data_IF_014431006082
#
_entry.id   IF_014431006082
#
_cell.length_a   1.000
_cell.length_b   1.000
_cell.length_c   1.000
_cell.angle_alpha   90.00
_cell.angle_beta   90.00
_cell.angle_gamma   90.00
#
_symmetry.space_group_name_H-M   'P 1'
#
loop_
_entity.id
_entity.type
_entity.pdbx_description
1 polymer ?
#
# COMPACT_ATOMS: atom_id res chain seq x y z
N UNK A 1 4.44 0.74 47.27
CA UNK A 1 2.87 1.43 46.45
C UNK A 1 2.67 1.14 45.18
N UNK A 2 1.62 0.35 44.87
CA UNK A 2 1.48 -0.03 43.84
C UNK A 2 1.20 1.51 42.61
N UNK A 3 1.59 1.63 41.58
CA UNK A 3 1.34 2.92 41.14
C UNK A 3 0.15 2.78 40.74
N UNK A 4 -0.86 3.44 40.40
CA UNK A 4 -2.55 3.52 40.11
C UNK A 4 -2.64 3.29 38.64
N UNK A 5 -1.29 3.12 37.73
CA UNK A 5 -1.66 2.89 36.91
C UNK A 5 -1.69 1.16 36.65
N UNK A 6 -0.91 0.51 37.71
CA UNK A 6 -0.84 -1.09 37.93
C UNK A 6 -1.94 -1.50 37.88
N UNK A 7 -2.69 -0.74 39.16
CA UNK A 7 -4.24 -1.22 39.31
C UNK A 7 -4.86 -1.15 38.28
N UNK A 8 -5.12 -0.01 37.61
CA UNK A 8 -5.89 0.07 36.42
C UNK A 8 -5.32 -0.97 35.58
N UNK A 9 -4.32 -1.48 35.04
CA UNK A 9 -3.66 -2.31 34.15
C UNK A 9 -4.36 -3.57 34.83
N UNK A 10 -4.32 -4.20 35.92
CA UNK A 10 -5.10 -5.21 36.32
C UNK A 10 -6.81 -5.38 36.22
N UNK A 11 -7.28 -4.02 36.76
CA UNK A 11 -8.73 -3.93 36.45
C UNK A 11 -9.01 -4.29 35.00
N UNK A 12 -8.60 -3.23 34.10
CA UNK A 12 -8.44 -3.51 32.93
C UNK A 12 -8.22 -4.99 32.02
N UNK A 13 -7.43 -5.63 32.53
CA UNK A 13 -7.12 -7.06 32.26
C UNK A 13 -8.17 -8.00 32.67
N UNK A 14 -8.25 -7.71 34.36
CA UNK A 14 -9.55 -8.32 34.82
C UNK A 14 -10.78 -8.13 34.04
N UNK A 15 -11.08 -7.19 33.51
CA UNK A 15 -12.55 -6.90 32.63
C UNK A 15 -12.48 -7.25 31.09
N UNK A 16 -10.91 -7.57 30.12
CA UNK A 16 -10.93 -7.93 29.48
C UNK A 16 -11.46 -9.86 29.75
N UNK A 17 -10.20 -10.29 30.42
CA UNK A 17 -10.60 -11.72 31.02
C UNK A 17 -11.82 -12.07 31.47
N UNK A 18 -12.47 -11.23 31.69
CA UNK A 18 -13.92 -11.66 32.40
C UNK A 18 -14.77 -11.11 31.43
N UNK A 19 -15.02 -9.93 30.19
CA UNK A 19 -15.72 -10.30 29.18
C UNK A 19 -15.65 -11.35 27.91
N UNK A 20 -14.02 -11.35 27.77
CA UNK A 20 -13.47 -12.48 26.56
C UNK A 20 -13.97 -13.95 27.26
N UNK A 21 -13.93 -14.35 28.37
CA UNK A 21 -14.04 -15.89 29.02
C UNK A 21 -15.72 -15.88 29.28
N UNK A 22 -16.74 -14.90 29.61
CA UNK A 22 -17.83 -15.18 29.78
C UNK A 22 -18.93 -14.79 28.78
N UNK A 23 -18.62 -14.11 27.87
CA UNK A 23 -19.78 -13.87 26.71
C UNK A 23 -19.82 -14.92 25.86
N UNK A 24 -20.61 -15.75 25.73
CA UNK A 24 -21.40 -16.48 24.90
C UNK A 24 -22.70 -15.31 23.84
N UNK A 25 -22.47 -15.40 22.58
CA UNK A 25 -23.39 -14.48 22.46
C UNK A 25 -22.74 -13.39 21.83
N UNK A 26 -21.02 -12.93 21.92
CA UNK A 26 -20.99 -11.74 21.29
C UNK A 26 -21.15 -11.46 19.98
N UNK A 27 -21.62 -12.32 18.89
CA UNK A 27 -22.11 -12.22 17.89
C UNK A 27 -23.41 -11.30 17.39
N UNK A 28 -24.03 -11.58 18.48
CA UNK A 28 -25.31 -11.22 18.88
C UNK A 28 -25.30 -9.33 19.21
N UNK A 29 -24.27 -8.90 19.55
CA UNK A 29 -23.92 -7.71 19.58
C UNK A 29 -23.53 -6.55 18.29
N UNK A 30 -23.72 -5.63 18.13
CA UNK A 30 -23.58 -5.02 16.96
C UNK A 30 -22.45 -4.12 16.69
N UNK A 31 -21.47 -4.71 15.69
CA UNK A 31 -20.51 -4.71 14.82
C UNK A 31 -19.91 -3.61 15.29
N UNK A 32 -19.98 -2.63 15.18
CA UNK A 32 -19.75 -1.59 15.12
C UNK A 32 -19.19 -0.99 16.58
N UNK A 33 -20.15 -1.54 17.53
CA UNK A 33 -19.56 -1.18 18.56
C UNK A 33 -19.10 -2.21 19.35
N UNK A 34 -18.69 -3.37 18.86
CA UNK A 34 -17.44 -4.49 19.44
C UNK A 34 -16.21 -4.00 18.70
N UNK A 35 -16.49 -3.11 17.42
CA UNK A 35 -14.99 -2.84 17.00
C UNK A 35 -14.40 -1.65 17.61
N UNK A 36 -15.42 -0.81 18.23
CA UNK A 36 -14.95 0.15 18.92
C UNK A 36 -14.43 -0.26 20.26
N UNK A 37 -15.19 -0.93 21.11
CA UNK A 37 -14.48 -1.90 22.44
C UNK A 37 -13.16 -2.55 22.03
N UNK A 38 -12.74 -3.17 20.94
CA UNK A 38 -11.50 -3.74 20.34
C UNK A 38 -10.35 -2.77 20.35
N UNK A 39 -10.75 -1.11 19.57
CA UNK A 39 -9.84 -0.52 20.00
C UNK A 39 -9.53 0.31 21.47
N UNK A 40 -10.58 0.65 22.11
CA UNK A 40 -10.62 0.90 23.09
C UNK A 40 -9.37 0.25 24.23
N UNK A 41 -9.70 -1.52 23.84
CA UNK A 41 -9.13 -2.24 24.49
C UNK A 41 -7.28 -2.74 23.33
N UNK A 42 -7.41 -1.93 22.70
CA UNK A 42 -5.96 -2.30 21.44
C UNK A 42 -4.83 -2.89 22.15
N UNK A 43 -3.99 -1.80 23.14
CA UNK A 43 -3.04 -1.70 24.24
C UNK A 43 -2.88 -2.68 24.99
N UNK A 44 -4.35 -3.51 25.31
CA UNK A 44 -4.06 -4.20 26.64
C UNK A 44 -4.62 -6.35 25.79
N UNK A 45 -4.65 -6.39 24.72
CA UNK A 45 -4.70 -7.20 24.25
C UNK A 45 -4.22 -8.17 23.17
N UNK A 46 -3.54 -9.54 23.72
CA UNK A 46 -2.92 -10.13 22.80
C UNK A 46 -3.32 -10.73 21.49
N UNK A 47 -2.37 -10.90 20.48
CA UNK A 47 -2.65 -10.70 19.60
C UNK A 47 -3.83 -11.93 18.99
N UNK A 48 -3.70 -13.26 20.08
CA UNK A 48 -4.69 -14.45 19.78
C UNK A 48 -6.51 -13.62 19.99
N UNK A 49 -6.48 -13.08 21.14
CA UNK A 49 -7.49 -12.16 21.82
C UNK A 49 -7.95 -11.45 20.28
N UNK A 50 -7.64 -10.40 20.03
CA UNK A 50 -7.88 -9.67 18.86
C UNK A 50 -8.29 -10.25 17.64
N UNK A 51 -7.60 -11.50 17.23
CA UNK A 51 -8.09 -12.12 16.60
C UNK A 51 -9.23 -12.84 16.51
N UNK A 52 -9.01 -13.58 18.04
CA UNK A 52 -10.88 -13.98 18.52
C UNK A 52 -11.80 -12.67 18.23
N UNK A 53 -11.72 -11.81 19.30
CA UNK A 53 -12.85 -10.85 18.90
C UNK A 53 -13.21 -9.86 17.55
N UNK A 54 -12.14 -10.45 16.70
CA UNK A 54 -12.23 -9.60 15.19
C UNK A 54 -12.96 -10.88 14.38
N UNK A 55 -12.90 -12.34 15.02
CA UNK A 55 -14.02 -13.81 14.56
C UNK A 55 -15.30 -13.29 15.22
N UNK A 56 -15.53 -12.11 15.97
CA UNK A 56 -17.45 -12.14 16.59
C UNK A 56 -17.58 -10.83 15.54
N UNK A 57 -16.49 -10.35 15.49
CA UNK A 57 -17.12 -9.09 15.04
C UNK A 57 -17.64 -9.45 13.33
N UNK A 58 -17.02 -10.50 12.74
CA UNK A 58 -17.12 -10.67 11.35
C UNK A 58 -18.43 -11.79 11.51
N UNK A 59 -19.06 -12.26 12.77
CA UNK A 59 -19.96 -13.09 12.70
C UNK A 59 -21.29 -12.53 13.07
N UNK A 60 -20.96 -11.22 13.72
CA UNK A 60 -21.98 -9.69 13.66
C UNK A 60 -22.43 -9.23 12.65
N UNK A 61 -21.33 -9.10 11.68
CA UNK A 61 -21.83 -8.35 10.08
C UNK A 61 -22.84 -9.45 9.31
N UNK A 62 -22.90 -10.98 9.47
CA UNK A 62 -23.68 -11.82 9.34
C UNK A 62 -24.76 -11.84 9.74
N UNK A 63 -25.03 -11.73 11.14
CA UNK A 63 -26.26 -12.16 12.20
C UNK A 63 -27.33 -11.11 11.99
N UNK A 64 -26.30 -9.78 11.90
CA UNK A 64 -27.46 -8.44 12.24
C UNK A 64 -27.75 -7.21 10.96
N UNK A 65 -28.74 -7.89 10.43
CA UNK A 65 -29.50 -7.26 9.40
C UNK A 65 -29.62 -5.45 9.49
N UNK A 66 -29.82 -5.27 10.19
CA UNK A 66 -29.45 -3.85 10.75
C UNK A 66 -28.98 -3.00 10.87
N UNK A 67 -27.31 -3.83 10.35
CA UNK A 67 -26.07 -3.18 9.90
C UNK A 67 -25.29 -3.06 8.77
N UNK A 68 -26.37 -3.42 7.84
CA UNK A 68 -26.53 -3.44 6.51
C UNK A 68 -26.29 -2.69 5.11
N UNK A 69 -26.07 -1.06 6.11
CA UNK A 69 -25.43 -0.28 5.97
C UNK A 69 -24.57 0.25 5.44
N UNK A 70 -23.82 1.38 3.97
CA UNK A 70 -23.04 2.09 3.60
C UNK A 70 -22.11 2.89 4.60
N UNK A 71 -22.90 3.23 6.33
CA UNK A 71 -22.07 3.93 6.78
C UNK A 71 -21.65 2.88 7.74
N UNK A 72 -21.57 1.54 8.23
CA UNK A 72 -21.42 0.35 8.90
C UNK A 72 -20.21 0.46 8.05
N UNK A 73 -19.91 0.19 6.20
CA UNK A 73 -19.08 0.04 5.72
C UNK A 73 -17.33 1.53 6.42
N UNK A 74 -17.68 2.16 6.16
CA UNK A 74 -17.29 3.45 6.59
C UNK A 74 -16.73 3.68 7.81
N UNK A 75 -17.26 2.71 8.85
CA UNK A 75 -17.14 2.66 10.27
C UNK A 75 -15.93 1.54 10.34
N UNK A 76 -16.46 0.84 9.41
CA UNK A 76 -15.81 -0.40 9.98
C UNK A 76 -14.41 -0.54 9.42
N UNK A 77 -14.66 0.13 8.42
CA UNK A 77 -13.08 0.43 7.37
C UNK A 77 -12.08 1.84 8.38
N UNK A 78 -13.00 2.45 9.16
CA UNK A 78 -12.36 3.14 9.92
C UNK A 78 -11.63 2.64 11.61
N UNK A 79 -12.30 1.78 11.58
CA UNK A 79 -11.83 1.07 12.78
C UNK A 79 -11.04 0.12 12.77
N UNK A 80 -10.74 -0.48 11.50
CA UNK A 80 -9.58 -1.49 11.37
C UNK A 80 -8.77 -1.01 10.62
N UNK A 81 -8.35 0.56 10.11
CA UNK A 81 -7.22 1.71 10.03
C UNK A 81 -7.60 1.87 11.65
N UNK A 82 -7.06 2.74 12.69
CA UNK A 82 -7.00 2.65 13.84
C UNK A 82 -5.92 1.72 14.71
N UNK A 83 -6.80 0.43 14.29
CA UNK A 83 -6.02 -0.93 14.70
C UNK A 83 -4.55 -1.39 14.24
N UNK A 84 -4.55 -0.99 13.18
CA UNK A 84 -3.77 -1.17 12.21
C UNK A 84 -3.40 -2.87 11.94
N UNK A 85 -4.40 -3.29 11.78
CA UNK A 85 -5.29 -4.93 11.12
C UNK A 85 -6.31 -5.39 10.71
N UNK A 86 -6.53 -6.56 9.60
CA UNK A 86 -7.89 -6.50 9.29
C UNK A 86 -8.12 -7.88 8.91
N UNK A 87 -9.07 -7.95 9.45
CA UNK A 87 -9.71 -9.67 8.97
C UNK A 87 -10.00 -9.72 7.58
N UNK A 88 -9.94 -10.69 7.02
CA UNK A 88 -9.70 -11.10 4.98
C UNK A 88 -12.13 -10.67 5.24
N UNK A 89 -11.95 -11.48 5.78
CA UNK A 89 -13.83 -11.87 5.81
C UNK A 89 -14.49 -11.00 6.55
N UNK A 90 -14.11 -9.86 7.33
CA UNK A 90 -14.91 -8.32 7.31
C UNK A 90 -14.73 -7.70 6.05
N UNK A 91 -13.57 -7.46 5.30
CA UNK A 91 -13.63 -6.50 3.96
C UNK A 91 -14.11 -7.36 3.47
N UNK A 92 -14.78 -8.96 3.32
CA UNK A 92 -15.35 -9.29 2.26
C UNK A 92 -16.55 -9.32 2.31
N UNK A 93 -17.24 -9.01 3.85
CA UNK A 93 -18.34 -8.38 3.83
C UNK A 93 -18.84 -7.11 3.67
N UNK A 94 -17.86 -6.48 3.72
CA UNK A 94 -18.47 -4.52 3.34
C UNK A 94 -17.79 -4.71 1.98
N UNK A 95 -17.37 -5.16 1.75
CA UNK A 95 -17.95 -5.57 -0.24
C UNK A 95 -18.68 -6.15 -0.42
N UNK A 96 -19.32 -7.15 0.03
CA UNK A 96 -20.60 -7.67 -0.29
C UNK A 96 -21.91 -6.56 -0.06
N UNK A 97 -21.68 -5.72 1.34
CA UNK A 97 -23.10 -4.82 1.37
C UNK A 97 -22.79 -3.41 0.08
N UNK A 98 -21.37 -2.98 -0.02
CA UNK A 98 -21.38 -2.49 -1.34
C UNK A 98 -22.11 -2.92 -2.65
N UNK A 99 -21.84 -4.39 -3.10
CA UNK A 99 -22.50 -4.85 -3.83
C UNK A 99 -23.86 -5.09 -4.07
N UNK A 100 -24.21 -5.79 -2.84
CA UNK A 100 -26.26 -5.53 -2.48
C UNK A 100 -26.46 -3.87 -2.58
N UNK A 101 -26.00 -2.77 -2.43
CA UNK A 101 -26.30 -1.53 -2.37
C UNK A 101 -26.57 -1.23 -3.83
N UNK A 102 -25.85 -1.49 -4.29
CA UNK A 102 -25.37 -0.87 -5.65
C UNK A 102 -26.18 -1.85 -6.77
N UNK A 103 -26.50 -3.29 -6.40
CA UNK A 103 -27.78 -3.79 -6.78
C UNK A 103 -28.89 -3.11 -6.76
N UNK A 104 -29.91 -2.76 -5.30
CA UNK A 104 -30.44 -2.35 -5.07
C UNK A 104 -30.35 -0.48 -5.91
N UNK A 105 -29.48 0.50 -6.09
CA UNK A 105 -29.39 1.83 -7.08
C UNK A 105 -29.78 1.39 -7.80
N UNK A 106 -29.75 0.24 -8.82
CA UNK A 106 -29.90 0.21 -10.46
C UNK A 106 -31.34 -0.26 -10.31
N UNK A 107 -32.12 -1.28 -9.43
CA UNK A 107 -33.15 -1.11 -9.34
C UNK A 107 -34.35 -0.44 -8.81
N UNK A 108 -33.63 0.45 -8.42
CA UNK A 108 -34.53 1.59 -7.81
C UNK A 108 -34.42 3.25 -7.86
N UNK A 109 -33.95 3.67 -9.05
CA UNK A 109 -33.12 4.63 -9.63
C UNK A 109 -33.52 6.21 -8.95
N UNK A 110 -34.79 6.17 -7.96
CA UNK A 110 -35.49 7.34 -7.36
C UNK A 110 -34.24 7.22 -6.37
N UNK A 111 -33.98 6.91 -5.62
CA UNK A 111 -33.05 6.99 -4.46
C UNK A 111 -31.65 7.08 -5.21
N UNK A 112 -30.67 8.18 -4.85
CA UNK A 112 -29.43 8.39 -5.42
C UNK A 112 -28.50 7.72 -4.16
N UNK A 113 -27.68 7.19 -4.34
CA UNK A 113 -26.83 6.70 -3.39
C UNK A 113 -25.41 6.48 -3.91
N UNK A 114 -24.94 7.49 -5.30
CA UNK A 114 -23.88 7.40 -5.24
C UNK A 114 -22.85 8.38 -4.51
N UNK A 115 -23.12 9.09 -3.57
CA UNK A 115 -22.29 9.87 -2.40
C UNK A 115 -21.91 8.71 -1.60
N UNK A 116 -22.75 7.86 -0.75
CA UNK A 116 -22.60 7.00 -0.04
C UNK A 116 -21.74 5.50 -0.22
N UNK A 117 -22.07 5.24 -1.85
CA UNK A 117 -20.93 4.27 -2.49
C UNK A 117 -19.69 5.08 -2.65
N UNK A 118 -18.71 6.16 -3.35
CA UNK A 118 -18.34 6.67 -3.39
C UNK A 118 -17.59 7.00 -2.05
N UNK A 119 -18.63 7.42 -0.70
CA UNK A 119 -17.99 7.52 0.20
C UNK A 119 -16.95 6.27 0.91
N UNK A 120 -17.77 5.18 0.88
CA UNK A 120 -17.54 3.83 1.51
C UNK A 120 -16.01 3.37 0.68
N UNK A 121 -16.38 3.81 -1.18
CA UNK A 121 -14.64 3.46 -1.35
C UNK A 121 -13.62 3.95 -1.29
N UNK A 122 -13.87 5.64 -0.93
CA UNK A 122 -13.07 6.29 -0.22
C UNK A 122 -12.27 5.72 0.90
N UNK A 123 -13.74 5.28 2.27
CA UNK A 123 -12.79 4.53 2.66
C UNK A 123 -12.25 3.31 2.57
N UNK A 124 -12.64 2.41 2.00
CA UNK A 124 -11.72 1.44 1.66
C UNK A 124 -10.34 1.43 0.85
N UNK A 125 -10.28 2.87 0.25
CA UNK A 125 -8.88 3.45 -0.36
C UNK A 125 -8.06 4.01 1.78
N UNK A 126 -8.79 4.31 1.72
CA UNK A 126 -8.27 4.90 3.11
C UNK A 126 -7.67 3.77 3.86
N UNK A 127 -8.31 2.79 4.17
CA UNK A 127 -8.08 1.15 4.74
C UNK A 127 -6.56 0.98 4.08
N UNK A 128 -6.86 0.56 2.98
CA UNK A 128 -5.70 0.45 2.39
C UNK A 128 -4.05 0.77 2.21
N UNK A 129 -4.30 2.39 2.06
CA UNK A 129 -2.97 3.31 1.95
C UNK A 129 -2.91 3.80 3.60
N UNK A 130 -3.50 4.17 3.64
CA UNK A 130 -2.97 4.44 5.89
C UNK A 130 -2.88 6.34 4.93
N UNK A 131 -4.02 6.55 4.52
CA UNK A 131 -3.54 7.98 4.60
C UNK A 131 -3.58 9.11 5.41
N UNK A 132 -2.83 10.46 5.23
CA UNK A 132 -1.89 11.14 6.31
C UNK A 132 -2.87 12.07 6.47
N UNK A 133 -4.17 11.47 7.70
CA UNK A 133 -5.28 12.29 7.52
C UNK A 133 -4.92 13.42 8.58
N UNK A 134 -5.25 14.60 8.30
CA UNK A 134 -4.53 16.16 8.79
C UNK A 134 -4.52 16.04 10.71
N UNK A 135 -3.74 16.04 11.48
CA UNK A 135 -3.36 16.45 12.46
C UNK A 135 -4.03 17.51 13.07
N UNK A 136 -5.39 18.10 14.12
CA UNK A 136 -5.63 19.06 14.82
C UNK A 136 -6.82 19.46 14.57
N UNK A 137 -7.43 18.71 13.77
CA UNK A 137 -9.09 18.84 13.71
C UNK A 137 -10.12 18.00 14.68
N UNK A 138 -10.96 18.74 15.91
CA UNK A 138 -12.19 18.54 16.80
C UNK A 138 -13.14 17.64 15.85
N UNK A 139 -13.41 16.70 14.62
CA UNK A 139 -14.19 16.24 14.34
C UNK A 139 -13.86 14.61 14.58
N UNK A 140 -15.18 14.21 14.56
CA UNK A 140 -15.38 12.65 14.32
C UNK A 140 -14.52 11.95 13.23
N UNK A 141 -13.58 10.75 13.96
CA UNK A 141 -13.23 10.10 13.14
C UNK A 141 -13.76 9.90 11.85
N UNK A 142 -15.00 9.14 12.06
CA UNK A 142 -15.76 8.61 10.44
C UNK A 142 -15.59 9.61 9.71
N UNK A 143 -15.81 11.07 10.16
CA UNK A 143 -15.94 12.18 8.80
C UNK A 143 -14.54 12.26 8.25
N UNK A 144 -13.56 12.56 9.00
CA UNK A 144 -12.02 12.36 8.38
C UNK A 144 -11.57 11.35 7.79
N UNK A 145 -12.05 10.15 8.33
CA UNK A 145 -11.86 8.76 7.04
C UNK A 145 -13.05 8.77 6.20
N UNK A 146 -13.80 9.71 6.16
CA UNK A 146 -14.59 9.77 4.49
C UNK A 146 -14.03 10.28 3.38
N UNK A 147 -12.58 11.70 4.01
CA UNK A 147 -12.06 12.59 3.16
C UNK A 147 -10.75 11.61 1.84
N UNK A 148 -10.50 12.12 1.38
CA UNK A 148 -9.87 11.77 -0.07
C UNK A 148 -8.22 11.14 0.22
N UNK A 149 -7.96 9.96 0.23
CA UNK A 149 -6.18 10.12 0.42
C UNK A 149 -5.37 10.77 -0.29
N UNK A 150 -5.36 12.30 0.33
CA UNK A 150 -4.00 12.49 -0.68
C UNK A 150 -3.03 13.17 0.53
N UNK A 151 -1.78 13.32 0.34
CA UNK A 151 -1.25 13.87 1.12
C UNK A 151 -1.43 15.25 1.40
N UNK A 152 -1.12 16.18 2.35
CA UNK A 152 -1.12 17.70 2.25
C UNK A 152 -0.20 18.34 1.48
N UNK A 153 -0.35 19.53 1.02
CA UNK A 153 0.43 20.58 0.35
C UNK A 153 1.88 19.83 0.52
N UNK A 154 3.05 20.18 -0.51
CA UNK A 154 3.85 20.04 -0.45
C UNK A 154 5.13 21.11 0.15
N UNK A 155 3.86 22.80 0.05
CA UNK A 155 4.31 23.87 1.21
C UNK A 155 3.82 23.51 2.79
N UNK A 156 3.31 22.38 3.24
CA UNK A 156 3.53 21.99 4.53
C UNK A 156 4.84 21.17 4.73
N UNK A 157 5.05 22.01 6.28
CA UNK A 157 7.28 21.49 6.40
C UNK A 157 6.98 19.33 6.77
N UNK A 158 7.78 19.16 6.36
CA UNK A 158 8.00 17.52 6.38
C UNK A 158 7.87 17.15 8.08
N UNK A 159 7.55 17.88 8.99
CA UNK A 159 7.49 18.31 10.22
C UNK A 159 6.22 17.49 10.82
N UNK A 160 5.34 17.22 9.76
CA UNK A 160 3.94 17.12 9.98
C UNK A 160 3.72 15.42 10.08
N UNK A 161 4.49 14.75 9.36
CA UNK A 161 4.49 13.26 9.28
C UNK A 161 5.02 12.31 10.14
N UNK A 162 4.53 11.04 10.06
CA UNK A 162 4.67 10.24 11.11
C UNK A 162 3.69 9.60 12.11
N UNK A 163 4.22 10.27 13.07
CA UNK A 163 3.72 9.96 14.50
C UNK A 163 2.17 9.99 14.47
N UNK A 164 1.18 10.37 13.69
CA UNK A 164 -0.54 10.30 13.72
C UNK A 164 -0.64 9.89 12.36
N UNK A 165 -0.01 9.35 11.26
CA UNK A 165 -0.17 8.75 10.13
C UNK A 165 -0.37 7.36 10.57
N UNK A 166 -2.24 6.83 9.90
CA UNK A 166 -2.25 5.61 10.15
C UNK A 166 -1.36 4.64 9.14
N UNK A 167 -0.55 3.87 9.48
CA UNK A 167 0.18 2.63 8.15
C UNK A 167 -0.39 2.21 6.85
N UNK A 168 -1.86 2.17 7.10
CA UNK A 168 -2.66 1.41 6.46
C UNK A 168 -2.50 -0.35 6.44
N UNK A 169 -3.01 -1.04 5.87
CA UNK A 169 -3.03 -2.22 5.66
C UNK A 169 -3.20 -2.67 4.60
N UNK A 170 -2.26 -3.37 4.09
CA UNK A 170 -2.57 -4.23 2.84
C UNK A 170 -3.26 -5.24 2.50
N UNK A 171 -4.58 -4.36 1.73
CA UNK A 171 -5.31 -5.24 0.94
C UNK A 171 -5.23 -6.15 0.03
N UNK A 172 -4.00 -5.35 -1.03
CA UNK A 172 -3.85 -6.93 -2.26
C UNK A 172 -3.99 -8.08 -2.07
N UNK A 173 -3.86 -8.71 -1.70
CA UNK A 173 -4.54 -10.22 -1.96
C UNK A 173 -6.23 -10.58 -1.39
N UNK A 174 -6.77 -9.45 -1.02
CA UNK A 174 -8.35 -9.97 -1.03
C UNK A 174 -8.96 -9.27 -2.38
N UNK A 175 -8.67 -7.87 -2.98
CA UNK A 175 -8.78 -7.16 -3.70
C UNK A 175 -8.45 -8.00 -4.97
N UNK A 176 -7.69 -8.68 -5.75
CA UNK A 176 -7.36 -9.23 -6.31
C UNK A 176 -8.54 -10.44 -6.84
N UNK A 177 -9.24 -10.42 -5.82
CA UNK A 177 -10.40 -11.25 -6.33
C UNK A 177 -11.28 -11.26 -7.59
N UNK A 178 -11.93 -12.08 -8.51
CA UNK A 178 -12.42 -11.53 -9.30
C UNK A 178 -13.66 -11.18 -9.63
N UNK A 179 -14.25 -11.26 -8.11
CA UNK A 179 -15.75 -11.03 -8.19
C UNK A 179 -16.05 -9.30 -7.02
N UNK A 180 -15.10 -8.95 -6.94
CA UNK A 180 -14.41 -7.81 -6.40
C UNK A 180 -14.09 -6.43 -7.72
N UNK A 181 -13.45 -6.98 -8.07
CA UNK A 181 -13.33 -6.49 -9.95
C UNK A 181 -14.84 -6.24 -10.61
N UNK A 182 -15.67 -7.34 -10.71
CA UNK A 182 -16.86 -7.27 -10.84
C UNK A 182 -17.57 -6.08 -10.50
N UNK A 183 -17.50 -6.14 -8.86
CA UNK A 183 -18.10 -5.01 -7.62
C UNK A 183 -17.94 -3.47 -8.30
N UNK A 184 -16.58 -3.10 -8.66
CA UNK A 184 -16.09 -1.95 -9.03
C UNK A 184 -16.39 -1.64 -10.57
N UNK A 185 -16.57 -2.90 -11.51
CA UNK A 185 -17.02 -2.53 -12.97
C UNK A 185 -18.10 -2.04 -13.09
N UNK A 186 -19.07 -2.57 -11.63
CA UNK A 186 -20.36 -2.65 -12.01
C UNK A 186 -20.85 -1.03 -11.42
N UNK A 187 -20.16 -0.19 -10.37
CA UNK A 187 -20.08 0.85 -9.59
C UNK A 187 -19.43 1.79 -10.75
N UNK A 188 -19.10 1.57 -11.35
CA UNK A 188 -18.03 2.85 -12.51
C UNK A 188 -19.30 2.82 -13.79
N UNK A 189 -19.67 1.65 -14.26
CA UNK A 189 -21.33 1.73 -14.92
C UNK A 189 -22.09 2.46 -14.28
N UNK A 190 -22.38 1.90 -13.07
CA UNK A 190 -23.61 2.76 -12.68
C UNK A 190 -23.18 4.47 -12.49
N UNK A 191 -22.20 4.66 -12.19
CA UNK A 191 -21.78 6.58 -12.28
C UNK A 191 -21.95 6.83 -13.95
N UNK A 192 -21.33 6.42 -14.57
CA UNK A 192 -21.66 6.79 -16.03
C UNK A 192 -22.46 6.66 -16.47
N UNK A 193 -23.73 6.08 -16.22
CA UNK A 193 -24.48 5.93 -16.78
C UNK A 193 -25.94 6.79 -16.53
N UNK A 194 -25.69 7.14 -15.33
CA UNK A 194 -26.64 8.06 -14.30
C UNK A 194 -27.48 9.04 -15.19
N UNK A 195 -28.57 8.93 -15.52
CA UNK A 195 -29.25 10.26 -16.11
C UNK A 195 -28.75 11.11 -15.68
N UNK A 196 -28.45 12.33 -16.83
CA UNK A 196 -28.03 13.65 -16.41
C UNK A 196 -26.75 13.72 -16.83
N UNK A 197 -26.14 12.98 -16.68
CA UNK A 197 -24.09 12.96 -15.69
C UNK A 197 -23.45 13.63 -17.28
N UNK A 198 -23.93 13.70 -18.71
CA UNK A 198 -22.65 13.51 -20.07
C UNK A 198 -22.17 15.16 -20.06
N UNK A 199 -22.52 16.25 -18.87
CA UNK A 199 -21.75 17.52 -20.07
C UNK A 199 -21.26 18.46 -18.47
N UNK A 200 -21.88 18.12 -17.33
CA UNK A 200 -21.47 19.27 -15.87
C UNK A 200 -19.94 18.46 -15.49
N UNK A 201 -19.25 19.83 -15.43
CA UNK A 201 -17.22 19.78 -14.66
C UNK A 201 -17.38 19.09 -13.67
N UNK A 202 -18.26 19.58 -12.59
CA UNK A 202 -18.74 18.62 -11.21
C UNK A 202 -18.95 17.73 -11.23
N UNK A 203 -20.08 16.72 -12.01
CA UNK A 203 -20.13 15.70 -12.09
C UNK A 203 -18.91 14.97 -12.50
N UNK A 204 -17.98 15.34 -13.19
CA UNK A 204 -16.92 14.51 -14.05
C UNK A 204 -15.63 14.68 -12.86
N UNK A 205 -15.75 15.86 -11.92
CA UNK A 205 -14.42 16.02 -10.85
C UNK A 205 -15.11 14.52 -9.81
N UNK A 206 -16.35 14.41 -9.53
CA UNK A 206 -16.70 13.93 -8.52
C UNK A 206 -16.43 12.13 -9.04
N UNK A 207 -16.86 12.16 -10.14
CA UNK A 207 -16.14 10.50 -10.82
C UNK A 207 -14.60 10.33 -11.13
N UNK A 208 -13.95 11.72 -11.13
CA UNK A 208 -12.73 11.40 -11.06
C UNK A 208 -11.94 10.99 -9.53
N UNK A 209 -12.59 11.41 -8.85
CA UNK A 209 -12.39 11.17 -7.34
C UNK A 209 -12.65 9.98 -6.95
N UNK A 210 -13.51 9.56 -7.85
CA UNK A 210 -14.17 8.04 -7.58
C UNK A 210 -13.27 7.02 -7.91
N UNK A 211 -12.81 7.72 -9.51
CA UNK A 211 -11.79 6.68 -9.93
C UNK A 211 -10.36 6.23 -9.57
N UNK A 212 -9.58 7.25 -8.63
CA UNK A 212 -9.01 7.63 -8.03
C UNK A 212 -8.71 7.17 -6.92
N UNK A 213 -9.86 7.06 -6.03
CA UNK A 213 -10.02 5.79 -4.74
C UNK A 213 -9.97 4.65 -5.62
N UNK A 214 -10.45 4.49 -6.37
CA UNK A 214 -10.27 2.85 -6.96
C UNK A 214 -9.30 2.77 -7.79
N UNK A 215 -8.02 3.57 -7.82
CA UNK A 215 -6.93 3.10 -8.96
C UNK A 215 -5.69 3.15 -7.14
N UNK A 216 -6.06 3.56 -6.36
CA UNK A 216 -5.72 3.07 -5.04
C UNK A 216 -6.31 1.55 -4.37
N UNK A 217 -6.91 1.10 -4.86
CA UNK A 217 -7.40 -0.07 -4.88
C UNK A 217 -6.98 -1.18 -5.97
N UNK A 218 -5.99 -0.71 -7.01
CA UNK A 218 -5.58 -0.86 -8.01
C UNK A 218 -6.26 -1.23 -8.77
N UNK A 219 -7.90 -0.65 -9.12
CA UNK A 219 -8.78 -1.08 -10.42
C UNK A 219 -8.56 0.51 -11.22
N UNK A 220 -8.18 0.38 -12.63
CA UNK A 220 -8.23 1.12 -13.78
C UNK A 220 -9.84 1.64 -14.01
N UNK A 221 -10.71 2.56 -13.36
CA UNK A 221 -11.99 3.26 -14.34
C UNK A 221 -11.66 3.36 -15.75
N UNK A 222 -11.64 2.97 -16.90
CA UNK A 222 -11.01 3.48 -18.02
C UNK A 222 -12.54 4.18 -18.70
N UNK A 223 -13.82 3.68 -18.39
CA UNK A 223 -14.73 4.50 -18.48
C UNK A 223 -14.76 6.21 -17.92
N UNK A 224 -14.45 6.35 -17.04
CA UNK A 224 -14.59 7.63 -16.24
C UNK A 224 -13.16 8.53 -16.90
N UNK A 225 -12.29 7.63 -16.87
CA UNK A 225 -10.97 8.27 -17.66
C UNK A 225 -10.97 8.83 -19.32
N UNK A 226 -11.68 7.95 -20.54
CA UNK A 226 -11.68 8.11 -21.29
C UNK A 226 -12.71 9.36 -21.50
N UNK A 227 -13.88 9.58 -20.40
CA UNK A 227 -14.68 10.73 -20.35
C UNK A 227 -14.14 11.89 -20.48
N UNK A 228 -12.87 12.25 -19.22
CA UNK A 228 -12.36 12.77 -18.83
C UNK A 228 -10.99 13.31 -19.68
N UNK A 229 -10.54 12.18 -20.45
CA UNK A 229 -9.98 13.07 -21.83
C UNK A 229 -10.42 13.64 -22.70
N UNK A 230 -11.99 12.78 -23.35
CA UNK A 230 -12.68 13.12 -24.11
C UNK A 230 -13.33 14.94 -23.31
N UNK A 231 -13.64 15.51 -22.17
CA UNK A 231 -13.78 16.33 -21.80
C UNK A 231 -12.84 17.16 -21.77
N UNK A 232 -11.32 17.25 -21.75
CA UNK A 232 -10.33 17.81 -21.64
C UNK A 232 -9.90 18.40 -22.89
N UNK A 233 -10.14 17.68 -24.18
CA UNK A 233 -9.91 17.75 -25.70
C UNK A 233 -11.05 18.86 -26.20
N UNK A 234 -12.41 18.72 -25.75
CA UNK A 234 -13.13 19.85 -26.13
C UNK A 234 -13.29 21.00 -25.41
N UNK A 235 -12.65 20.86 -24.47
CA UNK A 235 -12.78 22.13 -22.88
C UNK A 235 -11.39 23.24 -23.25
N UNK A 236 -10.88 23.02 -24.17
CA UNK A 236 -9.39 23.81 -24.37
C UNK A 236 -8.88 25.58 -23.89
N UNK A 237 -9.64 25.87 -23.45
CA UNK A 237 -9.72 27.48 -22.91
C UNK A 237 -10.43 27.92 -21.53
N UNK A 238 -10.34 27.26 -20.37
CA UNK A 238 -10.99 27.60 -18.88
C UNK A 238 -9.89 27.14 -18.33
N UNK A 239 -9.12 28.48 -17.81
CA UNK A 239 -8.14 28.70 -16.79
C UNK A 239 -8.52 28.65 -15.60
N UNK A 240 -9.80 27.90 -15.37
CA UNK A 240 -10.63 27.96 -13.92
C UNK A 240 -10.96 26.33 -13.49
N UNK A 241 -9.38 25.89 -12.75
CA UNK A 241 -10.16 24.92 -12.08
C UNK A 241 -9.22 24.81 -10.67
N UNK A 242 -9.49 24.81 -9.47
CA UNK A 242 -9.58 25.05 -7.97
C UNK A 242 -8.49 24.35 -7.22
N UNK A 243 -8.51 24.70 -6.15
CA UNK A 243 -7.34 24.09 -5.34
C UNK A 243 -6.81 22.75 -4.92
N UNK A 244 -7.48 21.61 -5.83
CA UNK A 244 -7.30 20.66 -5.30
C UNK A 244 -6.56 19.88 -6.65
N UNK A 245 -5.83 18.76 -5.93
CA UNK A 245 -4.79 17.95 -6.89
C UNK A 245 -5.15 17.40 -8.14
N UNK A 246 -4.83 17.68 -9.37
CA UNK A 246 -5.42 17.16 -10.67
C UNK A 246 -5.58 15.17 -10.57
N UNK A 247 -6.90 15.23 -10.27
CA UNK A 247 -7.09 13.83 -9.93
C UNK A 247 -6.74 12.69 -11.19
N UNK A 248 -7.18 13.17 -12.13
CA UNK A 248 -6.44 12.43 -13.39
C UNK A 248 -5.27 12.34 -13.32
N UNK A 249 -4.45 13.07 -13.30
CA UNK A 249 -2.79 12.87 -13.03
C UNK A 249 -2.48 11.89 -12.14
N UNK A 250 -3.02 11.84 -10.79
CA UNK A 250 -2.83 11.08 -9.74
C UNK A 250 -2.77 9.36 -10.01
N UNK A 251 -4.60 9.49 -10.83
CA UNK A 251 -4.65 8.35 -11.40
C UNK A 251 -3.58 7.57 -12.52
N UNK A 252 -3.45 8.29 -12.82
CA UNK A 252 -2.32 8.19 -14.21
C UNK A 252 -1.04 7.85 -13.61
N UNK A 253 -0.35 8.49 -12.25
CA UNK A 253 0.45 8.18 -11.62
C UNK A 253 0.69 6.54 -11.06
N UNK A 254 -1.00 6.51 -10.54
CA UNK A 254 -1.01 4.55 -9.60
C UNK A 254 -1.00 3.48 -10.53
N UNK A 255 -1.75 3.89 -11.79
CA UNK A 255 -1.89 2.94 -12.82
C UNK A 255 -1.58 2.51 -13.84
N UNK A 256 -1.88 3.64 -14.80
CA UNK A 256 -1.48 4.12 -16.04
C UNK A 256 -2.47 3.65 -17.04
N UNK A 257 -2.84 4.24 -18.44
CA UNK A 257 -3.41 3.66 -19.50
C UNK A 257 -1.84 2.48 -19.64
N UNK A 258 -2.03 0.72 -20.03
CA UNK A 258 -1.21 -0.04 -20.33
C UNK A 258 -0.36 0.15 -21.17
N UNK A 259 -0.81 1.51 -21.99
CA UNK A 259 0.52 1.42 -23.36
C UNK A 259 1.30 2.29 -23.31
N UNK A 260 1.59 3.45 -22.51
CA UNK A 260 2.78 4.55 -22.10
C UNK A 260 3.19 4.84 -21.14
N UNK A 261 4.57 4.43 -20.72
CA UNK A 261 5.20 4.66 -19.67
C UNK A 261 6.23 5.26 -20.00
N UNK A 262 5.73 6.92 -20.33
CA UNK A 262 6.79 8.30 -20.79
C UNK A 262 6.85 8.77 -18.93
N UNK A 263 8.13 9.02 -18.15
CA UNK A 263 8.25 9.23 -17.24
C UNK A 263 8.69 11.44 -17.65
N UNK A 264 9.01 11.46 -18.96
CA UNK A 264 9.20 12.78 -19.35
C UNK A 264 8.02 13.65 -19.17
N UNK A 265 6.58 12.99 -18.88
CA UNK A 265 5.42 13.78 -18.80
C UNK A 265 4.95 13.83 -17.21
N UNK A 266 5.70 13.58 -16.27
CA UNK A 266 5.69 13.16 -15.04
C UNK A 266 5.54 14.63 -14.24
N UNK A 267 4.57 15.24 -13.87
CA UNK A 267 4.54 16.33 -13.05
C UNK A 267 5.09 16.07 -11.79
N UNK A 268 6.37 16.29 -11.16
CA UNK A 268 6.86 16.16 -9.57
C UNK A 268 5.95 16.87 -8.56
N UNK A 269 5.48 17.97 -9.20
CA UNK A 269 4.39 18.45 -8.30
C UNK A 269 3.26 17.20 -7.85
N UNK A 270 2.55 16.77 -8.47
CA UNK A 270 1.46 15.61 -8.86
C UNK A 270 2.30 14.78 -7.64
N UNK A 271 3.39 14.35 -8.57
CA UNK A 271 3.98 13.04 -7.22
C UNK A 271 3.88 13.34 -6.14
N UNK A 272 3.78 13.94 -5.41
CA UNK A 272 4.35 15.07 -3.93
C UNK A 272 2.25 14.92 -3.29
N UNK A 273 1.50 14.79 -4.07
CA UNK A 273 -0.20 14.26 -3.43
C UNK A 273 -0.08 13.01 -2.97
N UNK A 274 0.41 11.75 -3.66
CA UNK A 274 0.38 10.30 -3.71
C UNK A 274 0.34 10.37 -2.15
N UNK A 275 -0.50 9.48 -1.92
CA UNK A 275 -0.65 9.13 -0.18
C UNK A 275 0.29 8.48 0.49
N UNK A 276 1.18 7.69 -0.20
CA UNK A 276 2.36 6.68 0.29
C UNK A 276 3.76 7.50 0.05
N UNK A 277 4.45 7.20 1.10
CA UNK A 277 5.97 7.81 1.10
C UNK A 277 6.53 6.73 -0.37
N UNK A 278 6.49 5.75 -0.11
CA UNK A 278 7.29 4.34 -0.76
C UNK A 278 6.67 4.94 -2.35
N UNK A 279 5.71 5.56 -2.56
CA UNK A 279 5.19 5.52 -4.59
C UNK A 279 5.83 6.85 -4.56
N UNK A 280 5.82 7.60 -3.99
CA UNK A 280 6.23 9.17 -4.18
C UNK A 280 8.28 9.06 -4.54
N UNK A 281 9.10 7.88 -3.39
CA UNK A 281 10.32 7.68 -3.42
C UNK A 281 10.45 6.97 -4.52
N UNK A 282 9.60 5.99 -5.52
CA UNK A 282 9.89 5.30 -6.18
C UNK A 282 10.06 6.51 -7.61
N UNK A 283 8.79 7.41 -7.98
CA UNK A 283 8.96 8.24 -8.88
C UNK A 283 10.72 8.91 -8.50
N UNK A 284 10.38 9.72 -7.63
CA UNK A 284 11.75 10.25 -7.22
C UNK A 284 12.85 9.40 -8.02
N UNK A 285 13.29 8.62 -6.95
CA UNK A 285 14.34 7.58 -7.36
C UNK A 285 14.40 7.55 -9.29
N UNK A 286 13.32 7.43 -9.55
CA UNK A 286 13.30 6.95 -11.23
C UNK A 286 14.12 8.16 -11.79
N UNK A 287 13.32 9.39 -11.12
CA UNK A 287 13.96 10.98 -12.21
C UNK A 287 15.00 11.34 -11.90
N UNK A 288 16.01 10.98 -10.66
CA UNK A 288 17.67 11.35 -10.74
C UNK A 288 18.09 10.94 -11.48
N UNK A 289 17.65 9.16 -12.11
CA UNK A 289 18.51 8.76 -13.30
C UNK A 289 18.14 9.07 -14.31
N UNK A 290 17.32 9.90 -14.48
CA UNK A 290 16.85 10.52 -16.04
C UNK A 290 17.38 12.03 -16.18
N UNK A 291 17.31 12.89 -15.45
CA UNK A 291 17.24 14.31 -15.05
C UNK A 291 19.41 14.64 -15.47
N UNK A 292 20.31 13.94 -14.72
CA UNK A 292 21.47 13.88 -14.36
C UNK A 292 21.51 15.19 -12.87
N UNK A 293 20.22 14.98 -12.17
CA UNK A 293 20.28 15.75 -10.90
C UNK A 293 20.92 15.16 -10.10
N UNK A 294 21.29 16.52 -9.20
CA UNK A 294 22.33 15.42 -8.10
C UNK A 294 21.14 15.00 -7.22
N UNK A 295 21.63 14.19 -6.19
CA UNK A 295 20.65 13.01 -5.34
C UNK A 295 19.60 14.86 -3.89
N UNK A 296 20.77 16.07 -4.16
CA UNK A 296 20.17 16.59 -3.18
C UNK A 296 19.12 17.64 -3.85
N UNK A 297 19.19 17.83 -5.09
CA UNK A 297 18.16 18.56 -6.26
C UNK A 297 16.96 17.81 -6.71
N UNK A 298 16.76 16.52 -6.66
CA UNK A 298 15.20 15.90 -6.75
C UNK A 298 14.48 15.87 -5.29
N UNK A 299 15.12 16.01 -4.04
CA UNK A 299 13.85 16.23 -2.66
C UNK A 299 14.32 14.55 -2.59
N UNK A 300 15.11 13.64 -2.99
CA UNK A 300 14.88 12.49 -2.51
C UNK A 300 15.69 12.32 -0.93
N UNK A 301 17.11 13.09 -0.69
CA UNK A 301 17.50 13.01 0.02
C UNK A 301 16.67 13.08 1.67
N UNK A 302 15.76 14.12 1.68
CA UNK A 302 14.75 14.41 2.38
C UNK A 302 13.71 13.60 2.89
N UNK A 303 13.26 12.66 1.71
CA UNK A 303 12.59 11.35 1.89
C UNK A 303 13.24 10.43 2.55
N UNK A 304 14.37 10.44 2.02
CA UNK A 304 15.13 8.76 2.42
C UNK A 304 15.08 8.31 3.86
N UNK A 305 14.72 9.57 4.90
CA UNK A 305 14.82 9.43 6.14
C UNK A 305 13.73 8.93 6.39
N UNK A 306 12.30 9.11 5.67
CA UNK A 306 11.11 8.62 6.05
C UNK A 306 10.55 7.48 5.54
N UNK A 307 11.18 7.16 4.33
CA UNK A 307 11.26 6.06 3.09
C UNK A 307 12.07 4.68 4.29
N UNK A 308 12.72 4.98 4.76
CA UNK A 308 13.82 3.90 5.47
C UNK A 308 12.66 3.49 6.76
N UNK A 309 12.55 4.25 7.82
CA UNK A 309 11.68 4.68 8.98
C UNK A 309 10.42 3.57 8.68
N UNK A 310 9.48 3.58 7.38
CA UNK A 310 8.27 2.96 6.81
C UNK A 310 8.55 1.60 6.93
N UNK A 311 10.05 1.14 6.41
CA UNK A 311 10.26 -0.27 5.71
C UNK A 311 11.32 -0.74 6.57
N UNK A 312 11.99 -0.17 7.30
CA UNK A 312 12.85 -0.84 8.29
C UNK A 312 12.52 -2.24 8.97
N UNK A 313 11.58 -2.15 9.55
CA UNK A 313 11.02 -3.60 10.03
C UNK A 313 11.14 -4.96 9.27
N UNK A 314 10.42 -4.50 7.74
CA UNK A 314 9.98 -5.29 6.98
C UNK A 314 11.52 -6.04 6.28
N UNK A 315 12.34 -4.44 6.12
CA UNK A 315 13.89 -4.73 5.41
C UNK A 315 14.66 -5.51 6.17
N UNK A 316 15.03 -5.43 7.31
CA UNK A 316 16.00 -5.72 8.09
C UNK A 316 15.61 -7.04 8.99
N UNK A 317 14.11 -7.47 9.20
CA UNK A 317 13.54 -8.40 9.54
C UNK A 317 13.89 -9.83 8.16
N UNK A 318 13.31 -9.17 7.00
CA UNK A 318 13.96 -10.22 6.02
C UNK A 318 15.66 -10.30 5.73
N UNK A 319 16.28 -9.34 5.94
CA UNK A 319 17.78 -9.12 5.84
C UNK A 319 18.35 -10.85 7.26
N UNK A 320 18.05 -10.20 7.95
CA UNK A 320 18.45 -11.08 9.55
C UNK A 320 17.73 -12.81 8.98
N UNK A 321 16.54 -12.98 8.79
CA UNK A 321 16.45 -14.34 8.10
C UNK A 321 17.07 -15.11 7.07
N UNK A 322 17.74 -14.05 5.59
CA UNK A 322 18.29 -14.46 4.43
C UNK A 322 20.14 -14.48 5.82
N UNK A 323 20.48 -13.74 6.27
CA UNK A 323 21.78 -14.15 6.78
C UNK A 323 21.60 -15.14 7.33
N UNK A 324 20.49 -15.07 8.67
CA UNK A 324 20.45 -16.75 9.38
C UNK A 324 20.55 -18.37 8.52
N UNK A 325 20.02 -18.13 7.30
CA UNK A 325 19.94 -19.05 6.90
C UNK A 325 21.26 -19.48 6.09
N UNK A 326 21.89 -18.56 5.37
CA UNK A 326 23.07 -18.60 4.84
C UNK A 326 24.77 -18.79 5.97
N UNK A 327 24.08 -18.61 7.29
CA UNK A 327 24.71 -19.12 8.15
C UNK A 327 26.52 -18.68 7.95
N UNK A 328 27.21 -19.24 8.69
CA UNK A 328 28.67 -18.07 8.91
C UNK A 328 29.22 -17.78 7.50
N UNK A 329 28.83 -18.19 6.61
CA UNK A 329 29.51 -17.79 5.15
C UNK A 329 29.64 -16.59 4.95
N UNK A 330 30.85 -15.99 4.89
CA UNK A 330 31.03 -14.56 4.88
C UNK A 330 30.99 -13.62 3.38
N UNK A 331 30.84 -14.50 2.68
CA UNK A 331 31.56 -14.32 0.82
C UNK A 331 30.02 -13.83 0.59
N UNK A 332 29.13 -13.47 1.00
CA UNK A 332 27.71 -13.13 0.58
C UNK A 332 27.73 -11.42 1.78
N UNK A 333 27.70 -10.77 1.09
CA UNK A 333 27.11 -8.96 1.97
C UNK A 333 25.72 -8.98 1.84
N UNK A 334 25.35 -8.45 2.93
CA UNK A 334 23.59 -8.06 2.43
C UNK A 334 23.36 -7.25 3.08
N UNK A 335 23.52 -5.66 2.86
CA UNK A 335 22.93 -4.70 2.93
C UNK A 335 22.00 -3.91 2.43
N UNK A 336 21.43 -3.19 4.03
CA UNK A 336 20.18 -2.77 3.99
C UNK A 336 20.14 -1.33 3.58
N UNK A 337 19.16 -0.64 2.68
CA UNK A 337 19.03 0.87 2.43
C UNK A 337 20.34 1.32 1.75
N UNK A 338 20.99 0.50 0.67
CA UNK A 338 22.18 1.17 0.42
C UNK A 338 21.85 1.59 -0.84
N UNK A 339 23.00 2.66 -1.18
CA UNK A 339 23.61 3.11 -2.38
C UNK A 339 24.75 2.25 -3.31
N UNK A 340 24.80 2.15 -4.47
CA UNK A 340 26.21 1.80 -4.99
C UNK A 340 26.08 2.59 -6.32
N UNK A 341 27.28 2.57 -6.92
CA UNK A 341 27.87 2.82 -7.99
C UNK A 341 28.05 1.98 -8.85
N UNK A 342 28.51 2.17 -10.03
CA UNK A 342 28.68 1.11 -11.25
C UNK A 342 30.02 1.82 -12.02
N UNK A 343 31.05 1.49 -11.41
CA UNK A 343 32.34 1.76 -12.24
C UNK A 343 32.37 1.55 -13.78
N UNK A 344 32.33 2.44 -14.41
CA UNK A 344 32.99 2.43 -15.38
C UNK A 344 32.38 3.49 -16.55
N UNK A 345 31.05 3.77 -16.85
CA UNK A 345 30.58 4.44 -17.71
C UNK A 345 29.36 5.24 -17.14
N UNK A 346 28.57 5.17 -16.10
CA UNK A 346 27.60 5.80 -15.72
C UNK A 346 27.79 6.52 -14.64
N UNK A 347 27.45 7.86 -14.41
CA UNK A 347 27.87 8.80 -13.03
C UNK A 347 26.65 8.70 -11.84
N UNK A 348 25.64 7.19 -12.59
CA UNK A 348 24.34 7.28 -11.81
C UNK A 348 24.80 6.47 -10.59
N UNK A 349 23.97 6.70 -9.36
CA UNK A 349 24.20 5.98 -8.20
C UNK A 349 22.86 5.48 -8.19
N UNK A 350 22.30 3.90 -7.70
CA UNK A 350 21.64 3.13 -7.80
C UNK A 350 20.99 2.73 -6.17
N UNK A 351 19.71 2.88 -5.99
CA UNK A 351 19.60 2.82 -4.84
C UNK A 351 18.69 1.35 -4.99
N UNK A 352 19.16 0.59 -3.34
CA UNK A 352 17.91 -0.57 -3.49
C UNK A 352 17.27 -0.90 -1.70
N UNK A 353 16.61 -1.60 -1.59
CA UNK A 353 16.51 -1.71 -0.16
C UNK A 353 17.27 -3.03 0.61
N UNK A 354 18.13 -3.88 -0.53
CA UNK A 354 18.54 -4.97 -0.02
C UNK A 354 19.50 -4.90 -0.90
N UNK A 355 20.79 -4.81 -0.93
CA UNK A 355 22.05 -4.88 -2.07
C UNK A 355 22.38 -5.88 -1.49
N UNK A 356 22.84 -6.72 -2.46
CA UNK A 356 23.69 -8.07 -2.24
C UNK A 356 24.69 -7.85 -3.24
N UNK A 357 25.41 -8.28 -2.26
CA UNK A 357 26.97 -8.04 -2.99
C UNK A 357 28.34 -8.86 -2.71
N UNK A 358 28.66 -9.62 -3.77
CA UNK A 358 29.84 -10.52 -3.44
C UNK A 358 31.11 -10.07 -3.97
N UNK A 359 32.35 -10.07 -3.09
CA UNK A 359 33.06 -9.85 -3.54
C UNK A 359 33.80 -11.01 -4.21
N UNK A 360 34.92 -10.50 -4.91
CA UNK A 360 35.98 -11.92 -5.73
C UNK A 360 36.95 -11.83 -4.72
N UNK A 361 37.44 -13.18 -4.27
CA UNK A 361 38.31 -13.83 -3.33
C UNK A 361 40.10 -13.47 -4.13
N UNK A 362 39.83 -13.71 -5.64
CA UNK A 362 41.19 -13.52 -6.15
C UNK A 362 41.32 -12.52 -6.45
N UNK A 363 40.53 -10.92 -6.58
CA UNK A 363 40.71 -9.79 -7.65
C UNK A 363 40.05 -8.80 -6.68
N UNK A 364 40.53 -8.12 -5.34
CA UNK A 364 39.82 -7.66 -4.24
C UNK A 364 39.45 -6.05 -5.87
N UNK A 365 38.07 -5.41 -5.27
CA UNK A 365 37.66 -4.64 -6.06
C UNK A 365 36.68 -5.07 -7.21
N UNK A 366 36.59 -6.20 -7.42
CA UNK A 366 35.80 -6.76 -8.86
C UNK A 366 34.79 -7.47 -7.62
N UNK A 367 33.23 -6.86 -8.08
CA UNK A 367 32.08 -7.52 -7.15
C UNK A 367 30.74 -7.53 -7.76
N UNK A 368 30.12 -8.49 -7.97
CA UNK A 368 28.51 -9.10 -8.65
C UNK A 368 27.85 -8.22 -7.06
N UNK A 369 26.69 -7.52 -8.11
CA UNK A 369 25.76 -6.38 -7.21
C UNK A 369 24.62 -6.76 -7.51
N UNK A 370 23.90 -7.28 -6.56
CA UNK A 370 22.05 -7.39 -7.18
C UNK A 370 21.29 -6.64 -6.29
N UNK A 371 20.38 -6.12 -6.81
CA UNK A 371 19.42 -4.79 -6.43
C UNK A 371 18.43 -5.78 -5.61
N UNK A 372 17.52 -5.43 -4.81
CA UNK A 372 16.24 -5.72 -4.32
C UNK A 372 15.78 -4.77 -3.87
N UNK A 373 14.23 -5.16 -4.39
CA UNK A 373 12.72 -4.18 -3.31
C UNK A 373 12.36 -5.00 -2.60
N UNK A 374 11.87 -4.78 -1.37
CA UNK A 374 10.89 -5.37 -0.80
C UNK A 374 9.42 -4.52 -0.59
N UNK A 375 8.49 -5.31 -1.38
CA UNK A 375 6.85 -4.36 -1.54
C UNK A 375 6.26 -5.21 -0.72
N UNK A 376 4.98 -4.19 -0.45
CA UNK A 376 3.91 -5.10 -0.02
C UNK A 376 2.59 -5.49 -1.25
N UNK A 377 2.35 -6.45 -0.94
CA UNK A 377 1.29 -7.17 -2.65
C UNK A 377 0.38 -5.93 -2.93
N UNK A 378 0.03 -5.20 -2.09
CA UNK A 378 -0.48 -3.48 -2.40
C UNK A 378 0.54 -2.91 -4.11
N UNK A 379 1.67 -2.92 -3.69
CA UNK A 379 2.30 -2.20 -4.54
C UNK A 379 2.75 -2.99 -5.79
N UNK A 380 2.34 -4.18 -5.79
CA UNK A 380 2.36 -4.70 -7.22
C UNK A 380 1.21 -4.83 -7.55
N UNK A 381 0.01 -4.45 -7.00
CA UNK A 381 -1.28 -4.32 -7.55
C UNK A 381 -1.43 -3.00 -8.08
N UNK A 382 -1.00 -1.72 -7.71
CA UNK A 382 -1.13 -0.36 -7.68
C UNK A 382 0.65 -0.89 -8.33
N UNK A 383 1.06 -0.92 -9.47
CA UNK A 383 2.33 -1.11 -9.90
C UNK A 383 2.86 -0.19 -10.60
N UNK A 384 2.03 0.39 -10.66
CA UNK A 384 2.73 2.30 -12.02
C UNK A 384 4.11 2.80 -11.62
N UNK A 385 4.09 3.40 -10.15
CA UNK A 385 4.92 3.75 -8.85
C UNK A 385 6.54 2.67 -9.61
N UNK A 386 6.18 0.98 -9.02
CA UNK A 386 7.17 0.35 -8.74
C UNK A 386 7.65 0.28 -10.21
N UNK A 387 6.88 -0.41 -10.96
CA UNK A 387 7.35 -0.49 -12.37
C UNK A 387 8.32 0.91 -13.00
N UNK A 388 7.38 2.09 -12.87
CA UNK A 388 8.20 3.20 -13.61
C UNK A 388 9.87 2.86 -13.27
N UNK A 389 10.53 2.99 -11.61
CA UNK A 389 11.30 2.89 -11.36
C UNK A 389 12.28 1.43 -11.64
N UNK A 390 11.78 0.30 -11.92
CA UNK A 390 12.49 -1.00 -12.23
C UNK A 390 12.73 -0.93 -13.63
N UNK A 391 12.00 -0.12 -14.39
CA UNK A 391 12.18 0.28 -15.95
C UNK A 391 13.10 0.92 -16.18
N UNK A 392 13.51 1.56 -15.38
CA UNK A 392 14.76 3.14 -15.64
C UNK A 392 15.83 2.18 -15.03
N UNK A 393 15.65 1.79 -13.61
CA UNK A 393 16.70 0.76 -13.35
C UNK A 393 17.57 -0.23 -14.68
N UNK A 394 16.49 -1.39 -15.30
CA UNK A 394 16.21 -1.83 -16.31
C UNK A 394 17.01 -1.51 -17.91
N UNK A 395 16.63 0.22 -18.17
CA UNK A 395 17.33 0.84 -18.96
C UNK A 395 18.35 1.79 -19.00
N UNK A 396 19.12 1.87 -17.66
CA UNK A 396 20.05 2.29 -17.43
C UNK A 396 21.04 1.43 -16.80
N UNK A 397 20.32 0.68 -16.14
CA UNK A 397 21.50 -0.12 -15.04
C UNK A 397 21.63 -1.65 -16.04
N UNK A 398 21.47 -1.64 -17.53
CA UNK A 398 21.48 -2.96 -18.05
C UNK A 398 22.60 -4.23 -17.81
N UNK A 399 23.30 -4.00 -16.60
CA UNK A 399 24.32 -5.07 -16.24
C UNK A 399 23.44 -5.17 -14.50
N UNK A 400 23.53 -4.26 -13.72
CA UNK A 400 22.83 -5.23 -12.40
C UNK A 400 21.17 -5.48 -12.38
N UNK A 401 21.48 -7.04 -11.86
CA UNK A 401 20.08 -7.44 -11.70
C UNK A 401 19.20 -6.97 -10.99
N UNK A 402 17.67 -6.68 -10.71
CA UNK A 402 17.00 -6.14 -10.20
C UNK A 402 16.02 -7.22 -9.82
N UNK A 403 15.89 -7.73 -8.60
CA UNK A 403 14.49 -8.66 -7.43
C UNK A 403 13.38 -7.74 -7.14
N UNK A 404 12.54 -7.95 -6.80
CA UNK A 404 11.53 -7.98 -6.24
C UNK A 404 10.85 -8.75 -5.25
N UNK A 405 10.98 -8.52 -3.83
CA UNK A 405 10.32 -9.18 -2.69
C UNK A 405 8.96 -9.28 -2.36
N UNK A 406 8.08 -10.15 -2.53
CA UNK A 406 6.71 -9.74 -1.79
C UNK A 406 6.81 -10.13 -0.46
N UNK A 407 6.91 -9.26 0.63
CA UNK A 407 6.73 -9.14 1.61
C UNK A 407 5.71 -9.86 2.05
N UNK A 408 4.56 -9.79 1.61
CA UNK A 408 2.92 -9.77 2.43
C UNK A 408 2.92 -11.06 2.12
N UNK A 409 2.99 -12.18 0.69
CA UNK A 409 2.70 -13.24 0.83
C UNK A 409 4.05 -14.15 1.97
N UNK A 410 5.31 -13.45 2.19
CA UNK A 410 6.23 -14.08 3.36
C UNK A 410 5.70 -14.06 4.48
N UNK A 411 5.25 -12.70 4.96
CA UNK A 411 5.00 -12.39 6.17
C UNK A 411 3.78 -13.27 6.82
N UNK A 412 2.93 -13.74 5.74
CA UNK A 412 1.83 -14.48 6.37
C UNK A 412 1.46 -15.91 6.66
N UNK A 413 2.95 -16.44 6.33
CA UNK A 413 3.44 -17.96 6.19
C UNK A 413 3.80 -18.12 7.32
N UNK A 414 3.60 -19.80 8.07
CA UNK A 414 4.46 -19.90 9.31
C UNK A 414 5.64 -19.95 9.23
N UNK A 415 6.30 -20.29 10.14
CA UNK A 415 7.70 -20.66 10.40
C UNK A 415 8.34 -21.51 9.22
N UNK A 416 7.78 -22.71 8.91
CA UNK A 416 8.14 -23.50 8.00
C UNK A 416 7.96 -23.15 5.97
N UNK A 417 7.00 -22.06 6.04
CA UNK A 417 6.61 -21.76 5.02
C UNK A 417 7.65 -20.60 4.47
N UNK A 418 7.68 -19.43 6.04
CA UNK A 418 8.78 -18.67 5.71
C UNK A 418 10.60 -19.28 5.18
N UNK A 419 11.04 -20.55 5.66
CA UNK A 419 11.62 -20.97 5.41
C UNK A 419 11.87 -21.12 4.20
N UNK A 420 11.00 -22.22 3.49
CA UNK A 420 10.60 -22.27 1.99
C UNK A 420 10.93 -20.94 1.25
N UNK A 421 10.40 -20.38 0.99
CA UNK A 421 10.80 -18.85 0.51
C UNK A 421 11.41 -18.73 0.85
N UNK A 422 12.68 -18.30 1.44
CA UNK A 422 13.74 -18.03 1.56
C UNK A 422 14.54 -18.31 0.27
N UNK A 423 14.49 -20.02 0.62
CA UNK A 423 15.24 -20.88 0.09
C UNK A 423 15.40 -21.17 -1.19
N UNK A 424 13.65 -20.36 -1.86
CA UNK A 424 13.36 -20.20 -3.25
C UNK A 424 13.79 -18.74 -3.50
N UNK A 425 13.94 -17.62 -3.01
CA UNK A 425 14.46 -16.12 -3.27
C UNK A 425 15.72 -16.29 -3.48
N UNK A 426 16.65 -17.24 -2.39
CA UNK A 426 18.30 -17.27 -1.92
C UNK A 426 18.88 -18.08 -3.30
N UNK A 427 17.89 -19.28 -4.15
CA UNK A 427 18.13 -19.69 -5.63
C UNK A 427 17.84 -19.28 -6.77
N UNK A 428 17.13 -18.32 -7.08
CA UNK A 428 16.72 -17.02 -7.54
C UNK A 428 17.73 -15.96 -7.84
N UNK A 429 18.12 -15.61 -6.46
CA UNK A 429 19.24 -14.46 -6.32
C UNK A 429 20.38 -15.29 -6.54
N UNK A 430 20.94 -16.56 -6.63
CA UNK A 430 22.24 -16.91 -7.23
C UNK A 430 22.34 -16.95 -8.54
N UNK A 431 20.88 -17.53 -9.37
CA UNK A 431 20.53 -16.88 -10.25
C UNK A 431 21.14 -16.08 -11.08
N UNK A 432 20.36 -14.85 -10.15
CA UNK A 432 20.52 -13.73 -10.82
C UNK A 432 21.77 -13.15 -11.08
N UNK A 433 22.35 -13.36 -10.30
CA UNK A 433 23.79 -13.47 -9.91
C UNK A 433 24.75 -14.22 -10.56
N UNK A 434 24.83 -15.44 -11.03
CA UNK A 434 25.34 -16.57 -12.33
C UNK A 434 25.40 -14.99 -13.29
N UNK A 435 24.34 -14.63 -13.88
CA UNK A 435 23.92 -13.59 -14.95
C UNK A 435 24.28 -12.63 -14.90
N UNK A 436 24.84 -12.24 -13.77
CA UNK A 436 25.23 -10.54 -13.36
C UNK A 436 27.03 -10.39 -13.71
N UNK A 437 27.48 -9.59 -14.60
CA UNK A 437 28.83 -9.50 -14.58
C UNK A 437 29.86 -8.92 -13.82
N UNK A 438 30.66 -9.35 -13.29
CA UNK A 438 31.63 -9.17 -12.53
C UNK A 438 32.77 -10.42 -12.12
N UNK A 439 32.81 -10.99 -11.10
CA UNK A 439 33.52 -12.47 -10.79
C UNK A 439 32.63 -13.61 -11.47
N UNK A 440 34.41 -14.49 -11.70
CA UNK A 440 34.32 -15.61 -12.48
C UNK A 440 33.10 -16.76 -11.95
N UNK A 441 31.53 -17.12 -12.38
CA UNK A 441 30.59 -18.32 -12.12
C UNK A 441 30.61 -19.35 -10.85
N UNK A 442 32.27 -19.56 -11.16
CA UNK A 442 32.65 -21.05 -10.59
C UNK A 442 32.57 -20.98 -8.92
N UNK A 443 33.22 -19.57 -8.69
CA UNK A 443 32.81 -19.05 -7.20
C UNK A 443 31.97 -18.86 -6.16
N UNK A 444 30.75 -18.96 -7.32
CA UNK A 444 29.03 -18.82 -6.59
C UNK A 444 28.56 -20.51 -6.57
N UNK A 445 29.19 -21.28 -6.46
CA UNK A 445 28.85 -22.80 -6.44
C UNK A 445 28.72 -23.16 -5.03
N UNK A 446 29.16 -22.37 -4.05
CA UNK A 446 29.47 -22.38 -2.33
C UNK A 446 28.15 -21.81 -1.48
N UNK A 447 27.21 -21.22 -2.26
CA UNK A 447 26.16 -20.72 -1.69
C UNK A 447 24.57 -21.36 -1.65
N UNK A 448 24.75 -22.08 -3.04
CA UNK A 448 23.41 -22.86 -3.45
C UNK A 448 23.20 -23.59 -2.38
N UNK A 449 21.85 -23.68 -1.43
CA UNK A 449 21.81 -24.90 -0.54
C UNK A 449 21.45 -26.47 -1.69
N UNK A 450 22.35 -27.18 -1.16
CA UNK A 450 21.91 -28.55 -1.74
C UNK A 450 20.86 -28.93 -1.42
N UNK A 451 19.93 -28.62 -2.83
CA UNK A 451 18.57 -29.13 -2.57
C UNK A 451 18.65 -30.86 -1.91
N UNK A 452 18.11 -30.49 -0.92
CA UNK A 452 17.87 -32.43 -0.43
C UNK A 452 16.54 -32.94 -0.33
#
# INVERSE_FOLDING_TARGET
MLTLSHEADLLRTAIIVHTLSRVSGLEEFEAVNLLRLIQELNASLKPAERARLLTNVESSLILNPQQQSLYTVVYTCTRLSLLGTYRKGIVNRCLGQLRRKLHLAHRFPGTDQSRWLSTSITALANLNVGAPQAVGHSGDSVTWFAQLPIMPDASIPLGFTTVNSHPGVDLGSTLSADWIQEIFTDLTGYLVNRPGNSTDARDLSFHLEVAYCLALLGYCANSIVEQAYTFKTNTTNDTCLPRNPPFLSLIELLIGPWTTLVLDAVNLHDVGWLPRVEWQFYYRLALELFKTLSPNDSGSADQLSIYVAVKNLQVSGLADRLKARLGTDKSLDILTFSRCQWENQNPHSYFSDILFKKESTKSPGISKLVLCFVCQKRDLYVNRPLESLLKIYRDNAAEVPILVFDYSNWASLDASGQLTKCDEFLTELAQAMVSAPGVQTAQLRTWIPEVK
#
